data_IF_923267236542
#
_entry.id   IF_923267236542
#
_cell.length_a   1.000
_cell.length_b   1.000
_cell.length_c   1.000
_cell.angle_alpha   90.00
_cell.angle_beta   90.00
_cell.angle_gamma   90.00
#
_symmetry.space_group_name_H-M   'P 1'
#
loop_
_entity.id
_entity.type
_entity.pdbx_description
1 polymer ?
#
# COMPACT_ATOMS: atom_id res chain seq x y z
N UNK A 1 19.33 5.10 -27.45
CA UNK A 1 18.83 4.09 -26.77
C UNK A 1 19.71 3.71 -25.22
N UNK A 2 18.67 3.96 -23.87
CA UNK A 2 19.54 4.01 -23.19
C UNK A 2 19.38 2.75 -22.63
N UNK A 3 20.68 1.70 -22.02
CA UNK A 3 21.15 0.40 -21.88
C UNK A 3 20.26 0.63 -20.20
N UNK A 4 19.39 0.26 -20.26
CA UNK A 4 18.53 -0.21 -19.05
C UNK A 4 18.90 -1.90 -18.90
N UNK A 5 19.15 -1.67 -17.83
CA UNK A 5 19.49 -3.57 -17.51
C UNK A 5 17.91 -3.50 -17.52
N UNK A 6 17.57 -5.25 -17.93
CA UNK A 6 16.40 -5.78 -18.51
C UNK A 6 15.89 -5.81 -16.99
N UNK A 7 14.34 -6.01 -16.63
CA UNK A 7 13.94 -6.37 -15.62
C UNK A 7 13.96 -7.54 -15.43
N UNK A 8 14.01 -7.88 -13.80
CA UNK A 8 13.83 -9.20 -13.81
C UNK A 8 12.65 -10.19 -13.79
N UNK A 9 13.10 -11.58 -14.36
CA UNK A 9 11.89 -12.14 -14.97
C UNK A 9 10.52 -11.64 -13.81
N UNK A 10 9.18 -11.98 -14.27
CA UNK A 10 8.17 -11.80 -13.11
C UNK A 10 8.15 -12.80 -12.27
N UNK A 11 7.68 -12.80 -10.96
CA UNK A 11 7.88 -13.76 -10.03
C UNK A 11 6.18 -14.67 -10.68
N UNK A 12 5.88 -15.45 -9.96
CA UNK A 12 5.08 -16.67 -9.83
C UNK A 12 3.75 -15.88 -8.96
N UNK A 13 2.62 -15.72 -9.44
CA UNK A 13 1.40 -15.53 -8.46
C UNK A 13 1.08 -16.32 -7.45
N UNK A 14 0.27 -16.03 -6.41
CA UNK A 14 0.16 -16.44 -5.01
C UNK A 14 -0.61 -18.13 -5.27
N UNK A 15 0.05 -19.06 -5.18
CA UNK A 15 -0.22 -20.40 -5.05
C UNK A 15 -1.46 -21.04 -3.87
N UNK A 16 -2.14 -21.45 -4.83
CA UNK A 16 -3.52 -22.35 -3.35
C UNK A 16 -3.07 -22.21 -2.38
N UNK A 17 -1.80 -23.32 -2.00
CA UNK A 17 -1.32 -23.35 -0.84
C UNK A 17 -1.23 -22.61 -0.01
N UNK A 18 -1.13 -21.43 -0.60
CA UNK A 18 -1.23 -19.86 0.75
C UNK A 18 -2.26 -19.72 0.67
N UNK A 19 -3.22 -19.14 -0.12
CA UNK A 19 -4.94 -18.97 0.21
C UNK A 19 -5.47 -20.27 1.38
N UNK A 20 -4.89 -21.31 1.29
CA UNK A 20 -5.50 -22.44 2.22
C UNK A 20 -4.67 -22.40 3.87
N UNK A 21 -3.16 -21.67 3.57
CA UNK A 21 -3.03 -21.56 4.71
C UNK A 21 -3.72 -19.99 5.82
N UNK A 22 -3.74 -19.57 4.89
CA UNK A 22 -4.35 -18.06 5.16
C UNK A 22 -5.49 -18.21 6.19
N UNK A 23 -6.51 -19.19 5.49
CA UNK A 23 -8.22 -19.28 5.85
C UNK A 23 -7.23 -20.47 7.15
N UNK A 24 -6.66 -21.40 7.12
CA UNK A 24 -6.53 -22.03 8.34
C UNK A 24 -6.24 -21.49 9.41
N UNK A 25 -4.70 -20.00 9.09
CA UNK A 25 -4.47 -19.14 9.96
C UNK A 25 -5.58 -18.45 10.45
N UNK A 26 -6.20 -17.86 10.05
CA UNK A 26 -7.68 -17.36 10.62
C UNK A 26 -8.86 -18.16 11.26
N UNK A 27 -8.85 -19.44 10.91
CA UNK A 27 -9.77 -20.36 11.71
C UNK A 27 -8.99 -20.55 12.66
N UNK A 28 -7.75 -20.69 13.18
CA UNK A 28 -6.95 -20.99 14.10
C UNK A 28 -6.89 -19.78 15.17
N UNK A 29 -7.13 -18.10 14.92
CA UNK A 29 -7.38 -16.92 15.19
C UNK A 29 -8.78 -17.06 15.63
N UNK A 30 -9.65 -17.41 15.20
CA UNK A 30 -11.26 -17.71 15.72
C UNK A 30 -11.32 -18.23 16.99
N UNK A 31 -11.06 -19.71 16.73
CA UNK A 31 -10.84 -20.75 17.88
C UNK A 31 -10.57 -20.22 19.25
N UNK A 32 -9.34 -19.08 18.78
CA UNK A 32 -8.68 -18.65 20.43
C UNK A 32 -9.21 -17.14 20.76
N UNK A 33 -10.29 -16.86 19.89
CA UNK A 33 -10.67 -15.61 20.59
C UNK A 33 -12.05 -16.04 21.00
N UNK A 34 -12.79 -17.02 20.25
CA UNK A 34 -14.17 -17.51 20.19
C UNK A 34 -15.12 -16.96 19.73
N UNK A 35 -14.23 -16.49 18.76
CA UNK A 35 -15.40 -16.15 17.44
C UNK A 35 -16.01 -17.40 16.50
N UNK A 36 -17.63 -17.65 16.01
CA UNK A 36 -17.43 -18.51 15.76
C UNK A 36 -17.21 -18.69 13.74
N UNK A 37 -17.36 -17.29 12.99
CA UNK A 37 -16.81 -17.15 12.04
C UNK A 37 -16.55 -15.54 11.75
N UNK A 38 -15.53 -15.73 10.53
CA UNK A 38 -14.69 -14.28 10.09
C UNK A 38 -15.71 -13.71 8.79
N UNK A 39 -16.59 -12.87 8.47
CA UNK A 39 -17.10 -12.48 7.49
C UNK A 39 -15.65 -11.11 6.41
N UNK A 40 -15.64 -11.53 5.69
CA UNK A 40 -14.55 -10.87 4.51
C UNK A 40 -15.34 -9.95 4.06
N UNK A 41 -15.29 -8.48 3.33
CA UNK A 41 -15.69 -7.59 2.26
C UNK A 41 -14.89 -8.17 1.05
N UNK A 42 -15.32 -8.03 0.02
CA UNK A 42 -15.18 -7.81 -1.40
C UNK A 42 -13.83 -6.49 -1.34
N UNK A 43 -13.10 -6.62 -1.95
CA UNK A 43 -11.56 -5.67 -1.87
C UNK A 43 -10.41 -6.85 -1.30
N UNK A 44 -9.51 -6.13 -0.87
CA UNK A 44 -7.91 -6.31 -0.82
C UNK A 44 -7.96 -7.62 0.00
N UNK A 45 -9.08 -7.66 1.43
CA UNK A 45 -9.18 -8.78 2.12
C UNK A 45 -9.73 -9.82 1.41
N UNK A 46 -10.60 -10.10 0.43
CA UNK A 46 -11.39 -11.09 -0.01
C UNK A 46 -10.31 -11.56 -1.10
N UNK A 47 -9.39 -10.53 -2.06
CA UNK A 47 -7.98 -11.07 -2.58
C UNK A 47 -7.33 -11.33 -1.55
N UNK A 48 -6.70 -11.33 -0.28
CA UNK A 48 -5.92 -11.76 0.48
C UNK A 48 -6.03 -13.56 1.12
N UNK A 49 -7.80 -13.31 0.96
CA UNK A 49 -7.79 -14.83 1.37
C UNK A 49 -8.36 -15.83 0.06
N UNK A 50 -8.52 -15.36 -1.26
CA UNK A 50 -9.16 -16.11 -2.37
C UNK A 50 -8.14 -15.67 -3.91
N UNK A 51 -7.27 -14.85 -3.58
CA UNK A 51 -7.17 -14.37 -5.14
C UNK A 51 -8.14 -13.41 -6.32
N UNK A 52 -9.69 -13.54 -5.34
CA UNK A 52 -10.66 -12.48 -6.03
C UNK A 52 -10.52 -11.03 -6.15
N UNK A 53 -10.39 -10.92 -7.46
CA UNK A 53 -9.92 -9.44 -7.93
C UNK A 53 -11.06 -8.03 -7.51
N UNK A 54 -12.43 -8.28 -6.99
CA UNK A 54 -13.18 -7.76 -6.88
C UNK A 54 -13.56 -6.83 -5.86
N UNK A 55 -13.63 -5.78 -6.12
CA UNK A 55 -13.84 -4.44 -5.50
C UNK A 55 -15.18 -4.41 -4.57
N UNK A 56 -15.26 -3.84 -3.54
CA UNK A 56 -16.79 -3.80 -3.26
C UNK A 56 -17.72 -2.71 -3.99
N UNK A 57 -18.50 -3.35 -3.90
CA UNK A 57 -19.73 -2.29 -4.67
C UNK A 57 -21.24 -2.04 -3.76
N UNK A 58 -22.28 -2.05 -4.21
CA UNK A 58 -24.14 -2.16 -3.87
C UNK A 58 -24.24 -3.40 -3.10
N UNK A 59 -23.68 -4.18 -4.30
CA UNK A 59 -23.85 -5.71 -4.29
C UNK A 59 -23.38 -6.11 -2.96
N UNK A 60 -23.78 -7.43 -2.07
CA UNK A 60 -22.88 -8.38 -0.57
C UNK A 60 -22.39 -8.68 -1.94
N UNK A 61 -20.87 -9.04 -1.93
CA UNK A 61 -19.94 -9.76 -2.53
C UNK A 61 -18.97 -9.80 -0.77
N UNK A 62 -19.07 -11.42 -0.46
CA UNK A 62 -18.42 -11.74 0.80
C UNK A 62 -17.71 -13.05 0.76
N UNK A 63 -16.99 -13.33 1.62
CA UNK A 63 -16.35 -14.20 2.00
C UNK A 63 -16.65 -15.02 3.32
N UNK A 64 -17.17 -15.61 4.08
CA UNK A 64 -17.57 -16.19 5.16
C UNK A 64 -16.77 -17.34 5.58
N UNK A 65 -16.03 -17.28 6.79
CA UNK A 65 -14.77 -18.11 6.90
C UNK A 65 -15.13 -18.90 8.71
N UNK A 66 -15.86 -20.08 8.90
CA UNK A 66 -16.20 -20.47 9.73
C UNK A 66 -15.26 -21.09 10.67
N UNK A 67 -15.05 -20.55 11.78
CA UNK A 67 -14.05 -21.42 12.66
C UNK A 67 -13.75 -22.58 12.60
N UNK A 68 -14.90 -23.74 12.17
CA UNK A 68 -14.16 -24.91 11.33
C UNK A 68 -15.53 -25.43 10.46
N UNK A 69 -14.59 -26.13 9.28
CA UNK A 69 -15.22 -26.45 7.99
C UNK A 69 -14.84 -25.41 6.90
N UNK A 70 -15.60 -25.50 5.58
CA UNK A 70 -15.18 -25.04 4.42
C UNK A 70 -15.02 -23.55 4.26
N UNK A 71 -14.64 -22.79 4.06
CA UNK A 71 -15.08 -20.96 3.50
C UNK A 71 -16.71 -21.28 2.49
N UNK A 72 -17.18 -20.30 2.44
CA UNK A 72 -18.25 -19.95 2.09
C UNK A 72 -17.94 -18.56 1.25
N UNK A 73 -18.42 -18.84 -0.26
CA UNK A 73 -18.29 -17.42 -1.09
C UNK A 73 -19.77 -16.84 -1.28
N UNK A 74 -20.25 -15.69 -0.53
CA UNK A 74 -21.35 -15.22 -0.96
C UNK A 74 -21.51 -14.32 -2.45
N UNK A 75 -21.88 -14.29 -3.55
CA UNK A 75 -22.47 -13.75 -4.37
C UNK A 75 -23.49 -13.58 -4.99
N UNK A 76 -24.22 -12.49 -5.56
CA UNK A 76 -25.61 -12.62 -6.23
C UNK A 76 -25.10 -13.93 -7.70
N UNK A 77 -26.40 -14.51 -7.59
CA UNK A 77 -26.64 -15.87 -8.85
C UNK A 77 -25.93 -15.38 -9.28
N UNK A 78 -26.01 -14.39 -10.48
CA UNK A 78 -25.97 -13.97 -12.01
C UNK A 78 -23.86 -14.08 -12.08
N UNK A 79 -23.45 -13.85 -11.26
CA UNK A 79 -22.04 -13.28 -11.24
C UNK A 79 -21.37 -15.22 -10.71
N UNK A 80 -22.33 -16.34 -10.55
CA UNK A 80 -21.50 -17.28 -10.17
C UNK A 80 -20.21 -17.66 -11.53
N UNK A 81 -20.41 -17.56 -12.41
CA UNK A 81 -19.98 -18.05 -13.94
C UNK A 81 -18.01 -17.47 -13.85
N UNK A 82 -18.24 -16.02 -13.09
CA UNK A 82 -17.52 -14.83 -13.02
C UNK A 82 -16.50 -14.74 -12.04
N UNK A 83 -17.31 -15.45 -11.00
CA UNK A 83 -16.32 -16.29 -9.79
C UNK A 83 -15.53 -17.30 -9.63
N UNK A 84 -16.23 -18.41 -10.23
CA UNK A 84 -15.66 -19.34 -10.42
C UNK A 84 -14.11 -19.28 -11.21
N UNK A 85 -14.51 -18.46 -12.41
CA UNK A 85 -13.08 -17.82 -13.73
C UNK A 85 -11.84 -17.81 -12.10
N UNK A 86 -11.95 -16.64 -11.49
CA UNK A 86 -10.92 -16.20 -10.61
C UNK A 86 -10.67 -16.93 -9.33
N UNK A 87 -11.34 -17.65 -9.03
CA UNK A 87 -11.50 -18.23 -7.62
C UNK A 87 -10.16 -18.88 -7.41
N UNK A 88 -9.13 -18.74 -6.59
CA UNK A 88 -7.51 -19.33 -7.01
C UNK A 88 -7.62 -20.29 -5.15
N UNK A 89 -8.86 -20.47 -4.13
CA UNK A 89 -9.12 -21.44 -3.13
C UNK A 89 -10.24 -22.04 -3.30
N UNK A 90 -10.37 -23.52 -2.70
CA UNK A 90 -11.49 -24.18 -2.35
C UNK A 90 -12.11 -23.65 -1.57
N UNK A 91 -13.36 -23.42 -2.33
CA UNK A 91 -14.91 -22.42 -0.96
C UNK A 91 -15.90 -23.32 -1.44
N UNK A 92 -17.40 -22.95 -0.52
CA UNK A 92 -18.76 -23.19 -0.89
C UNK A 92 -18.57 -22.48 -1.54
N UNK A 93 -20.13 -22.16 -2.37
CA UNK A 93 -20.27 -20.89 -2.95
C UNK A 93 -22.29 -20.70 -2.82
N UNK A 94 -22.66 -19.60 -1.72
CA UNK A 94 -23.72 -19.32 -1.73
C UNK A 94 -24.26 -18.49 -2.20
N UNK A 95 -25.57 -18.48 -3.03
CA UNK A 95 -26.02 -17.33 -4.13
C UNK A 95 -26.57 -16.47 -3.13
N UNK A 96 -27.78 -15.55 -3.68
CA UNK A 96 -28.45 -14.60 -3.29
C UNK A 96 -28.62 -14.09 -4.81
N UNK A 97 -30.29 -14.08 -4.84
CA UNK A 97 -31.34 -12.99 -6.35
C UNK A 97 -31.14 -11.38 -6.10
N UNK A 98 -31.26 -10.64 -6.98
CA UNK A 98 -31.85 -9.52 -6.78
C UNK A 98 -32.85 -8.88 -5.81
N UNK A 99 -33.93 -9.53 -5.66
CA UNK A 99 -34.88 -9.54 -4.62
C UNK A 99 -34.62 -10.46 -3.01
N UNK A 100 -33.52 -10.99 -3.44
CA UNK A 100 -33.49 -11.41 -1.83
C UNK A 100 -32.69 -10.91 -0.98
N UNK A 101 -32.46 -11.08 0.30
CA UNK A 101 -31.39 -9.88 1.36
C UNK A 101 -30.31 -10.73 1.72
N UNK A 102 -29.17 -10.40 0.70
CA UNK A 102 -27.99 -11.14 1.30
C UNK A 102 -27.63 -11.62 2.45
N UNK A 103 -28.02 -10.98 3.37
CA UNK A 103 -27.30 -11.27 4.35
C UNK A 103 -28.34 -12.35 5.40
N UNK A 104 -29.36 -12.75 4.57
CA UNK A 104 -29.98 -13.72 4.92
C UNK A 104 -29.19 -14.90 4.45
N UNK A 105 -28.91 -14.88 3.36
CA UNK A 105 -27.88 -15.87 2.40
C UNK A 105 -26.64 -16.12 3.08
N UNK A 106 -25.73 -14.86 3.42
CA UNK A 106 -24.58 -14.98 4.08
C UNK A 106 -24.76 -15.85 5.33
N UNK A 107 -25.64 -15.09 6.37
CA UNK A 107 -25.53 -16.14 7.56
C UNK A 107 -26.50 -17.18 7.81
N UNK A 108 -27.09 -17.83 6.79
CA UNK A 108 -28.06 -18.46 6.76
C UNK A 108 -27.60 -20.00 7.60
N UNK A 109 -26.30 -20.29 7.95
CA UNK A 109 -26.08 -21.39 8.70
C UNK A 109 -26.11 -21.05 10.04
N UNK A 110 -25.72 -19.85 10.48
CA UNK A 110 -25.80 -19.39 12.07
C UNK A 110 -26.80 -19.34 12.65
N UNK A 111 -27.25 -19.93 14.08
CA UNK A 111 -28.53 -19.85 15.36
C UNK A 111 -28.09 -18.36 15.54
N UNK A 112 -28.85 -18.20 16.55
CA UNK A 112 -29.10 -17.07 17.60
C UNK A 112 -27.67 -16.82 18.68
N UNK A 113 -27.59 -15.86 18.74
CA UNK A 113 -26.09 -15.51 19.42
C UNK A 113 -24.88 -16.24 19.07
N UNK A 114 -24.89 -16.63 17.85
CA UNK A 114 -23.44 -16.59 17.06
C UNK A 114 -22.21 -15.11 17.10
N UNK A 115 -21.15 -15.15 17.29
CA UNK A 115 -20.27 -14.48 17.21
C UNK A 115 -19.66 -14.83 16.06
N UNK A 116 -19.73 -13.16 15.61
CA UNK A 116 -19.00 -13.45 14.11
C UNK A 116 -18.07 -12.06 13.99
N UNK A 117 -17.43 -12.19 13.76
CA UNK A 117 -15.95 -11.26 13.36
C UNK A 117 -16.16 -10.43 12.01
N UNK A 118 -16.18 -9.27 11.83
CA UNK A 118 -16.51 -8.70 10.55
C UNK A 118 -15.39 -8.09 10.37
N UNK A 119 -14.86 -7.73 9.02
CA UNK A 119 -13.92 -7.13 8.27
C UNK A 119 -14.21 -5.66 8.54
N UNK A 120 -13.22 -4.87 8.76
CA UNK A 120 -13.30 -3.23 9.17
C UNK A 120 -13.35 -2.87 7.97
N UNK A 121 -13.43 -2.87 6.67
CA UNK A 121 -13.73 -2.51 5.07
C UNK A 121 -15.25 -2.63 5.02
N UNK A 122 -16.06 -3.50 5.94
CA UNK A 122 -17.40 -2.96 5.48
C UNK A 122 -17.73 -1.95 5.92
N UNK A 123 -18.48 -1.10 5.12
CA UNK A 123 -19.40 0.07 5.43
C UNK A 123 -20.49 -0.55 6.44
N UNK A 124 -20.62 0.94 7.45
CA UNK A 124 -21.70 1.36 7.98
C UNK A 124 -23.08 0.94 7.56
N UNK A 125 -23.40 1.17 6.52
CA UNK A 125 -24.75 0.84 5.56
C UNK A 125 -24.51 -0.75 5.67
N UNK A 126 -23.86 -1.44 4.84
CA UNK A 126 -23.57 -3.08 5.16
C UNK A 126 -23.66 -3.38 6.67
N UNK A 127 -23.27 -3.25 7.33
CA UNK A 127 -23.32 -3.20 8.72
C UNK A 127 -24.87 -3.38 9.44
N UNK A 128 -24.88 -2.20 9.20
CA UNK A 128 -26.56 -1.92 9.78
C UNK A 128 -27.55 -2.90 8.84
N UNK A 129 -27.26 -3.18 7.72
CA UNK A 129 -28.76 -3.73 6.78
C UNK A 129 -28.13 -5.52 7.50
N UNK A 130 -27.10 -6.05 7.62
CA UNK A 130 -26.83 -7.54 8.41
C UNK A 130 -27.46 -7.20 9.65
N UNK A 131 -27.28 -6.15 10.88
CA UNK A 131 -27.58 -6.37 11.78
C UNK A 131 -29.37 -6.33 12.15
N UNK A 132 -29.78 -5.74 10.64
CA UNK A 132 -31.12 -5.71 10.81
C UNK A 132 -31.60 -6.81 10.25
N UNK A 133 -30.70 -7.44 9.51
CA UNK A 133 -31.67 -8.74 8.78
C UNK A 133 -31.59 -9.86 9.87
N UNK A 134 -30.03 -9.98 10.72
CA UNK A 134 -29.88 -10.99 11.34
C UNK A 134 -29.93 -10.80 12.88
N UNK A 135 -30.44 -9.73 13.85
CA UNK A 135 -30.36 -9.33 14.75
C UNK A 135 -30.44 -10.40 16.23
N UNK A 136 -30.68 -11.45 15.73
CA UNK A 136 -29.90 -12.42 16.51
C UNK A 136 -28.45 -13.00 16.67
N UNK A 137 -28.05 -12.26 15.62
CA UNK A 137 -26.69 -12.88 15.96
C UNK A 137 -25.65 -11.69 16.34
N UNK A 138 -24.26 -12.02 16.87
CA UNK A 138 -23.64 -10.72 17.29
C UNK A 138 -22.60 -10.29 16.56
N UNK A 139 -22.33 -9.75 15.87
CA UNK A 139 -21.56 -8.70 14.50
C UNK A 139 -20.51 -7.77 15.49
N UNK A 140 -19.14 -8.49 15.40
CA UNK A 140 -18.25 -7.34 16.09
C UNK A 140 -17.35 -7.26 14.82
N UNK A 141 -16.41 -6.19 15.58
CA UNK A 141 -15.01 -6.05 14.62
C UNK A 141 -13.93 -7.09 14.36
N UNK A 142 -13.32 -7.32 13.76
CA UNK A 142 -12.04 -8.57 14.03
C UNK A 142 -11.27 -8.15 14.82
N UNK A 143 -10.98 -7.19 15.50
CA UNK A 143 -10.22 -6.89 16.22
C UNK A 143 -8.34 -6.56 15.90
N UNK A 144 -8.54 -6.72 14.48
CA UNK A 144 -7.10 -6.48 13.49
C UNK A 144 -6.65 -7.33 13.24
N UNK A 145 -8.00 -8.73 13.15
CA UNK A 145 -7.19 -10.40 12.57
C UNK A 145 -6.70 -9.89 11.05
N UNK A 146 -7.43 -9.23 10.54
CA UNK A 146 -6.90 -9.56 8.77
C UNK A 146 -6.31 -8.80 8.99
N UNK A 147 -5.70 -7.12 9.27
CA UNK A 147 -4.52 -6.67 9.14
C UNK A 147 -3.34 -7.26 9.67
N UNK A 148 -3.83 -7.64 11.25
CA UNK A 148 -2.28 -8.15 11.52
C UNK A 148 -1.59 -9.66 10.50
N UNK A 149 -2.49 -10.31 10.10
CA UNK A 149 -2.34 -11.12 9.22
C UNK A 149 -1.81 -10.90 7.98
N UNK A 150 -2.00 -9.44 7.29
CA UNK A 150 -1.73 -8.68 6.01
C UNK A 150 -0.35 -7.65 6.46
N UNK A 151 -0.19 -7.56 7.46
CA UNK A 151 1.26 -7.17 7.73
C UNK A 151 2.88 -7.41 7.53
N UNK A 152 2.41 -8.67 8.37
CA UNK A 152 3.84 -9.78 7.65
C UNK A 152 3.63 -10.54 6.30
N UNK A 153 3.74 -9.91 5.46
CA UNK A 153 4.12 -10.67 4.12
C UNK A 153 4.88 -11.81 3.86
N UNK A 154 4.44 -12.94 2.93
CA UNK A 154 5.30 -14.05 2.75
C UNK A 154 6.34 -13.55 1.95
N UNK A 155 6.94 -14.50 1.61
CA UNK A 155 8.05 -14.46 0.75
C UNK A 155 7.51 -14.27 -1.25
N UNK A 156 6.40 -15.21 -1.16
CA UNK A 156 5.90 -14.84 -2.63
C UNK A 156 5.28 -12.85 -2.32
N UNK A 157 4.59 -12.90 -1.34
CA UNK A 157 4.13 -11.47 -1.38
C UNK A 157 5.59 -10.42 -1.31
N UNK A 158 6.69 -10.71 -1.00
CA UNK A 158 7.55 -9.88 -1.21
C UNK A 158 7.90 -9.71 -2.75
N UNK A 159 7.93 -11.05 -3.06
CA UNK A 159 8.57 -11.07 -5.03
C UNK A 159 7.46 -10.27 -5.67
N UNK A 160 6.76 -10.44 -5.56
CA UNK A 160 5.50 -9.72 -6.26
C UNK A 160 5.57 -7.91 -5.69
N UNK A 161 5.60 -7.84 -4.79
CA UNK A 161 6.27 -6.01 -4.51
C UNK A 161 7.54 -6.17 -5.09
N UNK A 162 8.35 -6.74 -4.89
CA UNK A 162 10.23 -6.37 -5.49
C UNK A 162 9.57 -5.88 -6.92
N UNK A 163 8.99 -6.56 -7.92
CA UNK A 163 9.18 -6.78 -9.34
C UNK A 163 8.10 -5.88 -9.38
N UNK A 164 6.74 -4.82 -8.50
CA UNK A 164 6.06 -3.95 -8.73
C UNK A 164 7.26 -2.58 -8.78
N UNK A 165 8.32 -2.93 -7.89
CA UNK A 165 8.67 -1.78 -6.92
C UNK A 165 10.38 -1.48 -8.41
N UNK A 166 10.47 -3.03 -8.90
CA UNK A 166 11.39 -2.34 -10.06
C UNK A 166 11.18 -2.33 -11.29
N UNK A 167 9.70 -2.31 -11.49
CA UNK A 167 8.90 -1.78 -12.68
C UNK A 167 9.00 0.01 -12.40
N UNK A 168 8.49 0.27 -11.02
CA UNK A 168 8.16 1.39 -10.34
C UNK A 168 9.47 2.47 -10.98
N UNK A 169 10.65 1.37 -10.47
CA UNK A 169 12.22 2.27 -10.61
C UNK A 169 12.63 2.66 -12.36
N UNK A 170 12.48 1.69 -12.76
CA UNK A 170 12.01 1.70 -14.39
C UNK A 170 11.62 3.14 -14.77
N UNK A 171 10.47 3.12 -14.11
CA UNK A 171 9.54 4.04 -15.15
C UNK A 171 9.96 5.10 -14.81
N UNK A 172 10.49 5.72 -13.57
CA UNK A 172 11.23 6.42 -12.87
C UNK A 172 12.44 7.35 -13.86
N UNK A 173 13.48 6.50 -14.20
CA UNK A 173 14.38 6.08 -14.86
C UNK A 173 13.88 6.83 -16.50
N UNK A 174 12.98 6.43 -16.92
CA UNK A 174 12.41 6.65 -18.28
C UNK A 174 11.90 7.87 -18.37
N UNK A 175 10.82 8.63 -17.10
CA UNK A 175 10.56 10.04 -17.13
C UNK A 175 11.39 10.37 -16.65
N UNK A 176 12.34 10.44 -16.10
CA UNK A 176 13.78 11.22 -15.97
C UNK A 176 14.16 11.53 -17.68
N UNK A 177 14.26 10.67 -18.09
CA UNK A 177 15.44 11.00 -20.05
C UNK A 177 13.88 11.65 -20.89
N UNK A 178 12.61 11.27 -20.55
CA UNK A 178 11.50 11.90 -21.32
C UNK A 178 11.25 13.22 -21.24
N UNK A 179 12.19 13.92 -19.80
CA UNK A 179 11.65 15.17 -19.18
C UNK A 179 12.75 16.03 -20.07
N UNK A 180 11.64 17.00 -20.85
CA UNK A 180 12.24 18.17 -21.35
C UNK A 180 11.58 19.80 -20.98
N UNK A 181 12.40 20.64 -20.88
CA UNK A 181 11.15 22.20 -20.78
C UNK A 181 10.17 22.16 -21.49
N UNK A 182 8.96 22.58 -21.20
CA UNK A 182 7.48 22.88 -22.09
C UNK A 182 6.80 22.09 -21.79
N UNK A 183 6.95 20.88 -21.31
CA UNK A 183 6.23 19.93 -20.95
C UNK A 183 5.15 20.07 -20.17
N UNK A 184 4.24 19.92 -19.74
CA UNK A 184 2.57 19.50 -18.78
C UNK A 184 2.95 18.22 -18.18
N UNK A 185 2.69 18.64 -16.62
CA UNK A 185 2.33 17.88 -15.73
C UNK A 185 1.66 16.56 -16.36
N UNK A 186 0.51 16.72 -17.00
CA UNK A 186 0.03 15.45 -17.40
C UNK A 186 0.12 14.98 -18.52
N UNK A 187 0.98 15.80 -19.32
CA UNK A 187 1.82 14.77 -20.18
C UNK A 187 3.11 13.61 -19.73
N UNK A 188 3.73 14.36 -18.87
CA UNK A 188 4.50 13.46 -17.90
C UNK A 188 3.75 12.48 -17.23
N UNK A 189 2.82 12.64 -16.84
CA UNK A 189 2.04 11.73 -15.98
C UNK A 189 1.03 10.42 -16.81
N UNK A 190 0.63 10.80 -18.41
CA UNK A 190 0.24 10.21 -19.18
C UNK A 190 1.17 9.19 -19.65
N UNK A 191 2.95 9.46 -19.81
CA UNK A 191 3.89 9.00 -20.63
C UNK A 191 4.13 7.64 -18.99
N UNK A 192 4.29 8.17 -17.98
CA UNK A 192 4.28 7.20 -16.84
C UNK A 192 3.40 6.22 -16.58
N UNK A 193 2.08 6.26 -17.22
CA UNK A 193 1.13 5.39 -17.14
C UNK A 193 1.27 4.67 -18.02
N UNK A 194 1.43 4.80 -18.94
CA UNK A 194 1.65 4.09 -20.60
C UNK A 194 3.20 3.22 -20.55
N UNK A 195 4.08 3.75 -19.84
CA UNK A 195 5.38 3.01 -19.36
C UNK A 195 5.14 1.73 -17.97
N UNK A 196 4.10 2.21 -17.19
CA UNK A 196 4.01 1.14 -16.35
C UNK A 196 3.19 0.07 -17.06
N UNK A 197 2.15 0.24 -18.13
CA UNK A 197 1.67 -0.80 -18.75
C UNK A 197 2.68 -1.40 -19.80
N UNK A 198 3.55 -1.28 -20.63
CA UNK A 198 4.62 -1.71 -21.48
C UNK A 198 5.25 -2.57 -20.55
N UNK A 199 5.49 -1.86 -19.38
CA UNK A 199 6.48 -3.19 -18.27
C UNK A 199 5.72 -4.03 -17.90
N UNK A 200 4.56 -4.26 -17.57
CA UNK A 200 3.73 -5.67 -17.02
C UNK A 200 2.99 -5.11 -15.92
N UNK A 201 2.70 -3.84 -15.42
CA UNK A 201 2.24 -3.66 -14.31
C UNK A 201 0.95 -3.62 -14.50
N UNK A 202 -0.38 -4.34 -13.39
CA UNK A 202 -2.00 -4.26 -13.52
C UNK A 202 -2.13 -2.96 -13.49
N UNK A 203 -2.87 -2.67 -15.23
CA UNK A 203 -3.68 -1.22 -15.22
C UNK A 203 -3.09 0.08 -15.34
N UNK A 204 -1.55 -0.14 -15.22
CA UNK A 204 -0.74 1.21 -16.05
C UNK A 204 -0.28 1.53 -14.46
N UNK A 205 -0.50 3.13 -13.99
CA UNK A 205 -0.04 3.43 -12.70
C UNK A 205 -1.46 3.55 -11.75
N UNK A 206 -1.15 2.94 -10.68
CA UNK A 206 -1.73 3.34 -9.43
C UNK A 206 -2.78 4.53 -9.28
N UNK A 207 -1.57 5.11 -8.87
CA UNK A 207 -1.60 7.03 -8.65
C UNK A 207 -0.26 7.84 -9.33
N UNK A 208 -0.30 8.98 -9.52
CA UNK A 208 0.84 9.54 -10.60
C UNK A 208 0.55 10.86 -10.13
N UNK A 209 1.73 11.59 -9.05
CA UNK A 209 1.93 12.71 -8.73
C UNK A 209 3.18 13.35 -9.64
N UNK A 210 3.03 14.58 -10.27
CA UNK A 210 4.02 15.39 -11.18
C UNK A 210 4.07 16.80 -10.77
N UNK A 211 5.10 17.16 -10.04
CA UNK A 211 4.82 18.60 -9.10
C UNK A 211 6.26 19.06 -9.30
N UNK A 212 6.23 20.67 -9.59
CA UNK A 212 7.23 21.32 -10.03
C UNK A 212 7.56 22.60 -9.08
N UNK A 213 8.51 22.79 -8.89
CA UNK A 213 9.22 24.18 -8.43
C UNK A 213 8.57 24.57 -6.66
N UNK A 214 7.51 25.78 -6.40
CA UNK A 214 6.76 25.44 -5.30
C UNK A 214 5.63 24.62 -5.45
N UNK A 215 5.13 24.11 -6.12
CA UNK A 215 3.86 23.25 -6.23
C UNK A 215 4.70 21.74 -5.29
N UNK A 216 5.90 21.22 -5.59
CA UNK A 216 6.36 20.34 -4.69
C UNK A 216 6.39 20.96 -2.63
N UNK A 217 5.84 21.62 -2.25
CA UNK A 217 5.76 21.59 -1.45
C UNK A 217 4.07 21.77 -0.36
N UNK A 218 3.67 21.12 -1.84
CA UNK A 218 1.72 20.43 -1.41
C UNK A 218 2.04 18.85 -1.35
N UNK A 219 2.34 17.90 -0.22
CA UNK A 219 2.37 16.11 -0.24
C UNK A 219 1.73 15.72 -1.69
N UNK A 220 0.26 16.28 -1.75
CA UNK A 220 -0.43 15.56 -2.87
C UNK A 220 -0.78 16.45 -3.70
N UNK A 221 0.35 17.45 -3.94
CA UNK A 221 0.29 18.74 -5.34
C UNK A 221 -1.10 19.46 -5.27
N UNK A 222 -1.03 20.29 -6.67
CA UNK A 222 -1.63 21.66 -6.41
C UNK A 222 -3.10 20.94 -7.58
N UNK A 223 -3.97 21.36 -8.20
CA UNK A 223 -4.64 21.06 -9.00
C UNK A 223 -4.47 21.57 -10.40
N UNK A 224 -3.38 22.93 -10.22
CA UNK A 224 -2.31 23.43 -11.75
C UNK A 224 -2.09 22.27 -12.14
N UNK A 225 -2.22 22.26 -13.81
CA UNK A 225 -1.47 21.50 -14.43
C UNK A 225 -0.43 22.39 -15.36
N UNK A 226 0.58 22.27 -14.23
CA UNK A 226 1.95 22.75 -14.50
C UNK A 226 2.94 22.74 -15.89
N UNK A 227 3.82 23.65 -16.26
CA UNK A 227 4.60 23.42 -17.21
C UNK A 227 5.77 23.40 -16.58
N UNK A 228 6.81 23.04 -17.01
CA UNK A 228 8.18 22.32 -16.96
C UNK A 228 9.21 23.47 -17.14
N UNK A 229 9.50 24.24 -15.99
CA UNK A 229 10.76 25.07 -16.76
C UNK A 229 11.97 24.67 -16.55
N UNK A 230 12.72 25.53 -17.11
CA UNK A 230 14.11 25.15 -16.82
C UNK A 230 15.24 25.48 -15.39
N UNK A 231 15.46 24.67 -14.94
CA UNK A 231 16.17 24.97 -13.18
C UNK A 231 14.81 24.49 -12.43
N UNK A 232 13.77 23.62 -12.92
CA UNK A 232 13.24 23.81 -11.76
C UNK A 232 12.85 22.28 -11.18
N UNK A 233 12.88 22.38 -9.46
CA UNK A 233 12.83 21.35 -8.53
C UNK A 233 11.74 20.71 -9.43
N UNK A 234 12.44 19.20 -9.28
CA UNK A 234 10.81 18.10 -9.73
C UNK A 234 10.78 17.03 -8.83
N UNK A 235 9.62 16.87 -8.17
CA UNK A 235 9.03 16.22 -7.83
C UNK A 235 7.65 14.78 -8.65
N UNK A 236 8.26 13.29 -8.75
CA UNK A 236 7.68 11.93 -9.07
C UNK A 236 7.34 11.82 -8.25
N UNK A 237 6.05 11.35 -7.84
CA UNK A 237 5.66 10.48 -6.73
C UNK A 237 4.55 9.21 -7.75
N UNK A 238 5.00 8.34 -7.69
CA UNK A 238 4.13 6.86 -8.13
C UNK A 238 4.14 5.71 -8.06
N UNK A 239 3.44 5.00 -8.44
CA UNK A 239 3.33 3.31 -8.12
C UNK A 239 2.39 2.65 -8.98
N UNK A 240 2.59 1.62 -8.91
CA UNK A 240 1.46 -0.04 -9.77
C UNK A 240 1.20 -0.66 -9.18
N UNK A 241 0.69 -1.68 -9.55
CA UNK A 241 0.30 -2.70 -9.15
C UNK A 241 0.71 -4.25 -10.14
N UNK A 242 0.85 -4.98 -9.03
CA UNK A 242 1.08 -6.32 -9.85
C UNK A 242 0.58 -7.74 -9.10
N UNK A 243 -0.48 -8.05 -9.77
CA UNK A 243 -1.56 -9.10 -8.97
C UNK A 243 -1.86 -8.12 -7.65
N UNK A 244 -2.23 -6.93 -8.43
CA UNK A 244 -2.92 -6.35 -6.87
C UNK A 244 -1.98 -5.75 -5.78
N UNK A 245 -0.19 -6.10 -5.86
CA UNK A 245 0.04 -5.75 -4.61
C UNK A 245 0.99 -4.56 -4.97
N UNK A 246 1.17 -3.20 -4.40
CA UNK A 246 1.45 -2.13 -4.59
C UNK A 246 3.21 -2.20 -4.85
N UNK A 247 3.64 -1.16 -5.62
CA UNK A 247 4.83 -0.65 -5.44
C UNK A 247 4.35 1.02 -5.29
N UNK A 248 5.46 1.81 -4.54
CA UNK A 248 5.16 3.35 -4.07
C UNK A 248 6.78 3.51 -4.22
N UNK A 249 7.20 4.81 -4.99
CA UNK A 249 8.24 5.27 -4.81
C UNK A 249 7.95 7.03 -5.21
N UNK A 250 8.90 7.75 -4.53
CA UNK A 250 9.35 9.56 -4.51
C UNK A 250 10.54 9.49 -5.05
N UNK A 251 10.69 10.47 -6.00
CA UNK A 251 11.86 10.85 -6.74
C UNK A 251 12.12 12.63 -6.43
N UNK A 252 12.72 13.04 -5.72
CA UNK A 252 12.75 14.80 -5.91
C UNK A 252 14.13 15.15 -6.52
N UNK A 253 14.30 15.77 -7.39
CA UNK A 253 15.28 16.13 -8.23
C UNK A 253 15.72 17.25 -8.96
N UNK A 254 16.72 17.63 -9.80
CA UNK A 254 16.54 18.75 -9.66
C UNK A 254 16.76 18.78 -11.39
N UNK A 255 16.06 19.44 -12.10
CA UNK A 255 15.99 19.40 -13.47
C UNK A 255 16.93 20.88 -14.15
N UNK A 256 18.18 20.50 -14.75
CA UNK A 256 19.14 21.56 -15.25
C UNK A 256 20.47 21.89 -13.70
N UNK A 257 20.34 22.94 -13.50
CA UNK A 257 21.39 23.82 -12.19
C UNK A 257 20.53 23.88 -11.40
N UNK A 258 21.12 23.06 -10.29
CA UNK A 258 20.80 22.98 -8.97
C UNK A 258 20.48 24.16 -8.29
N UNK A 259 19.80 24.81 -7.13
CA UNK A 259 19.48 25.89 -6.71
C UNK A 259 20.31 24.64 -5.26
N UNK A 260 21.55 25.43 -4.52
CA UNK A 260 21.90 25.38 -2.98
C UNK A 260 21.10 25.04 -1.87
N UNK A 261 20.17 25.90 -1.82
CA UNK A 261 19.06 25.35 -0.56
C UNK A 261 18.37 24.06 -0.65
N UNK A 262 17.83 24.25 -1.98
CA UNK A 262 17.19 23.02 -2.33
C UNK A 262 18.24 21.71 -2.29
N UNK A 263 19.58 21.91 -2.88
CA UNK A 263 20.48 20.62 -2.33
C UNK A 263 20.63 20.57 -1.01
N UNK A 264 21.25 21.64 -0.49
CA UNK A 264 21.34 21.41 1.24
C UNK A 264 19.54 20.64 2.07
N UNK A 265 18.95 21.21 1.81
CA UNK A 265 17.69 20.30 2.02
C UNK A 265 17.09 19.27 1.66
N UNK A 266 17.96 18.54 0.46
CA UNK A 266 17.86 17.38 -0.03
C UNK A 266 18.86 16.19 0.84
N UNK A 267 20.08 16.99 0.81
CA UNK A 267 21.10 16.13 1.50
C UNK A 267 20.60 15.65 3.04
N UNK A 268 19.60 16.90 3.82
CA UNK A 268 19.12 16.54 5.08
C UNK A 268 18.41 15.73 5.06
N UNK A 269 17.36 15.62 3.86
CA UNK A 269 16.55 14.82 3.80
C UNK A 269 16.72 13.09 3.28
N UNK A 270 17.89 13.01 2.57
CA UNK A 270 18.63 11.52 2.58
C UNK A 270 18.89 10.92 3.96
N UNK A 271 19.57 12.60 4.46
CA UNK A 271 19.87 11.49 6.50
C UNK A 271 18.88 11.03 7.18
N UNK A 272 17.68 11.73 7.02
CA UNK A 272 16.63 11.35 7.34
C UNK A 272 15.82 10.61 7.40
N UNK A 273 15.76 10.06 5.94
CA UNK A 273 15.49 8.61 5.29
C UNK A 273 16.34 7.26 6.13
N UNK A 274 17.76 8.21 5.76
CA UNK A 274 18.55 6.76 6.04
C UNK A 274 18.77 6.35 7.46
N UNK A 275 18.31 7.89 8.84
CA UNK A 275 18.14 7.35 9.67
C UNK A 275 17.10 6.37 10.43
N UNK A 276 15.85 6.64 9.51
CA UNK A 276 14.54 5.73 9.44
C UNK A 276 15.03 4.46 9.37
N UNK A 277 15.62 3.97 8.32
CA UNK A 277 15.80 2.87 7.73
C UNK A 277 16.89 1.96 8.81
N UNK A 278 18.34 3.12 9.55
CA UNK A 278 18.73 2.35 9.88
C UNK A 278 18.58 1.95 11.58
N UNK A 279 17.20 2.79 12.12
CA UNK A 279 16.63 2.29 13.29
C UNK A 279 15.69 1.08 13.44
N UNK A 280 15.28 1.28 11.79
CA UNK A 280 14.66 -0.16 11.55
C UNK A 280 15.26 -1.35 12.17
N UNK A 281 14.84 -2.29 13.32
CA UNK A 281 15.57 -3.60 13.71
C UNK A 281 14.25 -4.16 13.92
N UNK A 282 14.64 -5.67 14.05
CA UNK A 282 13.53 -6.79 15.15
C UNK A 282 13.27 -6.13 16.17
N UNK A 283 11.88 -6.01 16.81
CA UNK A 283 11.27 -5.44 17.92
C UNK A 283 11.17 -3.92 17.95
N UNK A 284 12.10 -3.06 17.31
CA UNK A 284 11.84 -2.01 17.61
C UNK A 284 10.10 -1.38 17.09
N UNK A 285 9.92 -0.71 17.69
CA UNK A 285 8.74 -0.09 17.76
C UNK A 285 8.73 1.25 16.40
N UNK A 286 7.23 0.93 15.63
CA UNK A 286 7.15 1.96 14.66
C UNK A 286 7.51 3.34 15.04
N UNK A 287 7.02 3.84 16.57
CA UNK A 287 7.20 5.14 17.27
C UNK A 287 8.71 5.52 16.69
N UNK A 288 9.76 4.25 17.48
CA UNK A 288 11.02 4.79 17.56
C UNK A 288 11.35 4.95 16.24
N UNK A 289 11.70 4.27 15.00
CA UNK A 289 11.76 4.28 13.72
C UNK A 289 11.36 6.22 13.44
N UNK A 290 9.99 6.61 13.43
CA UNK A 290 9.41 7.76 13.54
C UNK A 290 10.37 9.09 14.08
N UNK A 291 10.75 8.25 15.68
CA UNK A 291 12.06 9.41 16.32
C UNK A 291 12.82 9.41 15.76
N UNK A 292 13.68 8.48 14.96
CA UNK A 292 14.80 8.65 14.78
C UNK A 292 15.02 9.50 13.67
N UNK A 293 14.01 9.69 12.73
CA UNK A 293 13.76 10.70 11.56
C UNK A 293 13.64 11.95 11.84
N UNK A 294 12.71 12.11 12.68
CA UNK A 294 12.95 13.72 13.52
C UNK A 294 13.87 14.45 14.30
N UNK A 295 14.18 13.27 15.09
CA UNK A 295 15.70 13.86 15.60
C UNK A 295 16.86 14.38 14.76
N UNK A 296 17.04 13.42 13.37
CA UNK A 296 17.70 14.67 12.45
C UNK A 296 17.56 15.70 12.34
N UNK A 297 15.93 15.51 11.50
CA UNK A 297 15.50 17.07 11.21
C UNK A 297 16.08 17.84 12.46
N UNK A 298 15.45 17.82 13.60
CA UNK A 298 15.61 18.47 15.15
C UNK A 298 17.31 19.32 15.22
N UNK A 299 18.52 18.39 14.63
CA UNK A 299 19.89 18.65 14.59
C UNK A 299 20.29 19.82 13.67
N UNK A 300 18.73 19.82 12.84
CA UNK A 300 19.61 20.63 11.22
C UNK A 300 18.66 21.62 11.65
N UNK A 301 17.67 22.24 12.80
CA UNK A 301 17.16 23.41 12.76
C UNK A 301 15.78 23.55 12.24
N UNK A 302 15.30 21.73 12.22
CA UNK A 302 13.69 21.50 11.44
C UNK A 302 12.89 21.25 12.21
N UNK A 303 11.55 21.57 12.16
CA UNK A 303 10.85 21.03 13.17
C UNK A 303 10.94 22.01 14.42
N UNK A 304 10.31 21.29 15.45
CA UNK A 304 10.35 19.75 15.87
C UNK A 304 8.80 19.73 15.51
N UNK A 305 8.45 18.00 16.05
CA UNK A 305 7.18 17.71 15.61
C UNK A 305 6.83 17.86 13.94
N UNK A 306 5.57 18.44 14.08
CA UNK A 306 4.93 18.47 12.62
C UNK A 306 5.18 20.23 12.02
N UNK A 307 5.99 21.13 13.43
CA UNK A 307 5.94 22.02 12.56
C UNK A 307 6.79 22.75 11.44
N UNK A 308 6.34 23.31 10.44
CA UNK A 308 7.51 23.78 9.15
C UNK A 308 8.34 24.25 9.88
N UNK A 309 9.15 24.79 9.11
CA UNK A 309 10.20 23.98 8.12
C UNK A 309 10.37 22.31 8.84
N UNK A 310 9.61 21.55 8.03
CA UNK A 310 10.09 20.11 8.66
C UNK A 310 9.11 19.04 7.94
N UNK A 311 8.96 18.08 8.95
CA UNK A 311 8.17 16.86 8.27
C UNK A 311 6.78 16.85 8.97
N UNK A 312 5.46 17.11 8.12
CA UNK A 312 4.36 17.79 7.87
C UNK A 312 3.68 16.01 8.24
N UNK A 313 3.95 15.28 8.15
CA UNK A 313 3.13 13.91 8.36
C UNK A 313 4.00 12.79 8.65
N UNK A 314 3.31 11.29 9.13
CA UNK A 314 4.65 10.21 9.22
C UNK A 314 5.47 9.84 8.51
N UNK A 315 6.58 8.91 9.04
CA UNK A 315 7.60 9.12 8.11
C UNK A 315 7.94 7.71 7.52
N UNK A 316 6.50 6.84 7.07
CA UNK A 316 5.96 6.17 6.48
C UNK A 316 4.75 5.60 6.96
N UNK A 317 4.76 3.97 6.37
CA UNK A 317 3.38 2.96 5.89
C UNK A 317 3.60 1.27 5.88
N UNK A 318 3.03 0.83 6.02
CA UNK A 318 3.01 -0.82 5.55
C UNK A 318 2.27 -0.77 4.41
N UNK A 319 3.11 -1.61 3.40
CA UNK A 319 2.34 -1.57 1.60
C UNK A 319 1.86 -2.96 1.58
N UNK A 320 1.10 -3.28 0.58
CA UNK A 320 1.17 -4.82 0.07
C UNK A 320 -0.14 -4.77 -1.08
N UNK A 321 -1.31 -5.29 -0.58
CA UNK A 321 -2.68 -5.27 -1.41
C UNK A 321 -3.15 -3.90 -1.24
N UNK A 322 -3.02 -3.18 0.05
CA UNK A 322 -3.57 -2.05 -0.05
C UNK A 322 -1.84 -1.26 0.07
N UNK A 323 -1.76 -0.06 -0.66
CA UNK A 323 -0.74 1.07 -0.57
C UNK A 323 -0.66 1.40 0.44
N UNK A 324 -1.50 2.18 1.52
CA UNK A 324 -1.10 2.47 2.95
C UNK A 324 -2.16 1.48 3.72
N UNK A 325 -1.40 0.63 4.37
CA UNK A 325 -1.72 -0.08 5.47
C UNK A 325 -0.97 -0.25 6.79
N UNK A 326 -1.66 -0.74 8.04
CA UNK A 326 -1.09 -1.29 9.21
C UNK A 326 0.48 -2.43 9.01
N UNK A 327 1.17 -1.79 9.77
CA UNK A 327 1.76 -0.87 10.98
C UNK A 327 2.27 0.72 10.06
N UNK A 328 1.90 1.54 11.11
CA UNK A 328 2.56 2.85 10.41
C UNK A 328 3.67 3.29 10.88
N UNK A 329 4.54 3.39 10.58
CA UNK A 329 5.40 4.71 11.10
C UNK A 329 5.65 6.03 11.40
N UNK A 330 4.80 6.06 13.02
CA UNK A 330 4.20 7.55 13.25
C UNK A 330 4.25 6.97 14.80
N UNK A 331 4.62 8.79 15.61
CA UNK A 331 4.74 8.42 16.94
C UNK A 331 3.36 7.88 17.65
N UNK A 332 3.93 7.53 18.98
CA UNK A 332 2.56 6.50 19.38
C UNK A 332 2.09 5.36 19.04
N UNK A 333 2.79 5.11 17.74
CA UNK A 333 2.47 3.27 17.67
C UNK A 333 3.51 2.24 18.03
N UNK A 334 3.49 1.28 19.01
CA UNK A 334 3.84 0.76 19.83
C UNK A 334 3.93 -0.52 18.92
N UNK A 335 3.30 -0.68 17.77
CA UNK A 335 3.88 -1.60 17.17
C UNK A 335 5.36 -2.50 16.92
N UNK A 336 5.66 -3.51 17.25
CA UNK A 336 6.97 -3.52 16.89
C UNK A 336 7.27 -4.42 15.66
N UNK A 337 8.69 -3.70 15.21
CA UNK A 337 8.50 -4.79 13.71
C UNK A 337 9.05 -5.64 13.46
N UNK A 338 8.49 -6.90 12.56
CA UNK A 338 8.93 -8.21 12.41
C UNK A 338 8.88 -8.48 11.27
N UNK A 339 10.17 -9.71 10.65
CA UNK A 339 9.93 -10.09 9.61
C UNK A 339 9.28 -10.34 8.83
N UNK A 340 8.55 -9.93 7.68
CA UNK A 340 7.56 -9.73 6.51
C UNK A 340 7.53 -8.54 6.10
N UNK A 341 7.41 -7.59 7.36
CA UNK A 341 6.87 -6.26 7.69
C UNK A 341 7.46 -5.62 6.30
N UNK A 342 6.19 -5.41 5.38
CA UNK A 342 6.95 -4.24 4.30
C UNK A 342 6.40 -2.46 4.56
N UNK A 343 7.48 -1.91 4.35
CA UNK A 343 7.20 -0.24 5.01
C UNK A 343 7.60 0.67 4.19
N UNK A 344 7.25 2.25 3.86
CA UNK A 344 7.64 2.99 3.22
C UNK A 344 8.37 3.84 4.46
N UNK A 345 9.25 4.61 3.74
CA UNK A 345 10.11 5.20 4.58
C UNK A 345 10.41 6.74 3.49
N UNK A 346 9.42 7.53 3.78
CA UNK A 346 8.91 8.65 2.60
C UNK A 346 8.95 10.18 3.70
N UNK A 347 10.42 10.18 4.55
CA UNK A 347 9.88 11.43 5.15
C UNK A 347 10.00 12.27 3.97
N UNK A 348 9.44 13.79 4.44
CA UNK A 348 9.49 15.31 3.35
C UNK A 348 9.72 16.08 4.35
N UNK A 349 10.61 17.43 3.66
CA UNK A 349 10.75 18.49 4.12
C UNK A 349 10.01 19.07 3.48
N UNK A 350 8.85 20.02 4.40
CA UNK A 350 8.31 20.86 3.66
C UNK A 350 8.77 22.48 3.94
N UNK A 351 9.34 23.40 3.11
CA UNK A 351 9.92 24.85 3.30
C UNK A 351 8.46 26.01 2.46
N UNK A 352 7.63 25.99 4.27
CA UNK A 352 6.17 26.78 3.78
C UNK A 352 6.71 28.02 2.36
N UNK A 353 5.67 28.08 1.51
CA UNK A 353 5.28 28.76 -0.13
C UNK A 353 6.72 28.85 -0.99
N UNK A 354 7.84 27.88 -0.80
CA UNK A 354 8.73 27.53 -1.29
C UNK A 354 8.99 26.36 -2.29
N UNK A 355 9.13 25.21 -1.35
CA UNK A 355 9.20 24.00 -1.51
C UNK A 355 9.10 22.88 -0.88
N UNK A 356 8.95 21.26 -1.39
CA UNK A 356 8.95 20.49 -0.64
C UNK A 356 10.36 19.34 -0.81
N UNK A 357 10.98 18.66 -0.63
CA UNK A 357 11.90 17.70 -0.75
C UNK A 357 10.87 16.38 -0.21
N UNK A 358 10.73 15.00 -0.98
CA UNK A 358 10.51 13.61 -0.21
C UNK A 358 11.83 12.44 -1.03
N UNK A 359 12.22 11.80 -0.39
CA UNK A 359 12.45 10.24 -1.05
C UNK A 359 11.90 9.71 -0.35
N UNK A 360 11.46 8.70 -1.15
CA UNK A 360 10.47 7.54 -0.75
C UNK A 360 10.72 6.27 -1.35
N UNK A 361 12.12 5.24 -0.64
CA UNK A 361 11.76 3.96 -0.91
C UNK A 361 11.07 3.35 -0.12
N UNK A 362 11.17 2.12 -0.12
CA UNK A 362 10.46 0.46 0.38
C UNK A 362 11.47 -0.20 1.25
N UNK A 363 11.38 -0.47 2.40
CA UNK A 363 12.08 -1.87 2.97
C UNK A 363 11.48 -2.81 3.59
N UNK A 364 11.89 -3.93 3.32
CA UNK A 364 10.94 -5.22 4.23
C UNK A 364 12.15 -5.56 5.15
N UNK A 365 11.55 -6.36 6.13
CA UNK A 365 11.94 -6.59 7.45
C UNK A 365 12.68 -8.28 7.08
N UNK A 366 13.38 -8.47 7.63
CA UNK A 366 14.39 -9.91 7.05
C UNK A 366 14.66 -9.92 8.64
N UNK A 367 14.90 -12.07 9.12
CA UNK A 367 15.68 -11.82 10.54
C UNK A 367 16.57 -10.94 10.60
N UNK A 368 17.73 -10.78 9.73
CA UNK A 368 18.58 -9.90 10.15
C UNK A 368 18.55 -8.57 10.17
N UNK A 369 17.29 -7.63 9.68
CA UNK A 369 17.23 -6.38 9.62
C UNK A 369 15.65 -6.22 8.69
N UNK A 370 16.24 -4.65 8.12
CA UNK A 370 16.25 -3.80 6.71
C UNK A 370 16.32 -4.20 5.89
N UNK A 371 15.96 -4.50 4.04
CA UNK A 371 16.45 -4.72 3.16
C UNK A 371 15.82 -3.62 2.61
N UNK A 372 16.11 -2.72 1.49
CA UNK A 372 15.50 -2.04 0.55
C UNK A 372 14.86 -2.43 -0.97
N UNK A 373 14.02 -2.39 -1.33
CA UNK A 373 13.14 -3.15 -2.42
C UNK A 373 14.17 -2.64 -3.40
N UNK A 374 14.60 -1.25 -3.44
CA UNK A 374 15.08 -0.66 -4.60
C UNK A 374 16.05 -0.04 -4.06
N UNK A 375 17.20 0.35 -4.70
CA UNK A 375 18.20 1.54 -4.64
C UNK A 375 17.43 2.86 -4.14
N UNK A 376 17.89 3.51 -2.88
CA UNK A 376 17.17 4.24 -2.83
C UNK A 376 18.37 5.79 -4.13
N UNK A 377 17.73 7.03 -3.88
CA UNK A 377 18.01 7.70 -4.96
C UNK A 377 19.62 7.77 -4.41
N UNK A 378 20.33 8.39 -5.66
CA UNK A 378 21.72 8.75 -5.63
C UNK A 378 22.16 10.13 -5.44
N UNK A 379 22.13 10.93 -5.78
CA UNK A 379 22.07 12.60 -5.80
C UNK A 379 21.12 12.97 -6.24
N UNK A 380 21.08 14.65 -5.69
CA UNK A 380 19.85 15.73 -6.13
C UNK A 380 20.07 15.99 -7.87
N UNK A 381 21.01 15.69 -8.26
CA UNK A 381 21.07 15.98 -9.66
C UNK A 381 21.58 14.83 -10.64
N UNK A 382 21.43 13.86 -10.00
CA UNK A 382 21.44 12.41 -10.39
C UNK A 382 20.83 11.19 -9.97
N UNK A 383 19.40 11.17 -9.51
CA UNK A 383 18.58 10.22 -8.52
C UNK A 383 19.13 8.57 -8.73
N UNK A 384 19.35 8.67 -10.43
CA UNK A 384 19.45 6.81 -10.47
C UNK A 384 20.89 6.92 -11.43
N UNK A 385 21.15 5.72 -10.57
CA UNK A 385 22.79 4.95 -11.13
C UNK A 385 22.90 4.51 -12.07
#
# INVERSE_FOLDING_TARGET
MSNSDPLPAPPAFINTATFTQRIRAAQSHLEATGFDALAVNAGNSLRYFTGVPWDATERLIALVIPRKGKPVMICPHFETGSLQACLRTETEIATWQEDENPALCAFALYTAGTRIALDPDFTLGTVTAMRRARPDLVLEDDNGLISSMRACKSAEEIALISHAMAITLQVHKDARSFLKPGLLASEIRHFIDTRHRELGADNGSYFCAVQFGHATAYPHGIPDNQVLQENDLVLIDTGCRLDGYHSDITRTFAFGKPDPEQERIWAIEKEVQYAAFNAARIGTSCHEVDDAARVVLVRHGLGPDYTLPGLPHRTGHGIGLSIHEAPYLVRGNATPLKAGHCMSNEPMIVVPGQFGIRLEDHFYMTEDGPRWFTEPAYSFTAPFN
#
